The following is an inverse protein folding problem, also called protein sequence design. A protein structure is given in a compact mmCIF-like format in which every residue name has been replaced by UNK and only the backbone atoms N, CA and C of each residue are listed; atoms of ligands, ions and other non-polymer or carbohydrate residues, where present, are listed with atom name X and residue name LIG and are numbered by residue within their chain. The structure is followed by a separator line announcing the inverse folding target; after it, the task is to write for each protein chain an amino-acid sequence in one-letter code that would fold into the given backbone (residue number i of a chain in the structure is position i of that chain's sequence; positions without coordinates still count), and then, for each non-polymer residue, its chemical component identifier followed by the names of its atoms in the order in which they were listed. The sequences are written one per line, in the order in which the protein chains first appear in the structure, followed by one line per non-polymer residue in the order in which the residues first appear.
data_IF_736019003376
#
_entry.id   IF_736019003376
#
_cell.length_a   1.000
_cell.length_b   1.000
_cell.length_c   1.000
_cell.angle_alpha   90.00
_cell.angle_beta   90.00
_cell.angle_gamma   90.00
#
_symmetry.space_group_name_H-M   'P 1'
#
loop_
_entity.id
_entity.type
_entity.pdbx_description
1 polymer ?
#
# COMPACT_ATOMS: atom_id res chain seq x y z
N UNK A 1 25.53 10.30 -10.77
CA UNK A 1 24.51 9.18 -10.62
C UNK A 1 23.11 9.52 -9.97
N UNK A 2 21.55 8.93 -11.34
CA UNK A 2 20.61 9.27 -10.69
C UNK A 2 19.81 8.33 -9.92
N UNK A 3 20.10 8.35 -8.75
CA UNK A 3 19.07 7.53 -7.52
C UNK A 3 17.33 6.94 -8.57
N UNK A 4 17.13 5.85 -8.91
CA UNK A 4 16.15 5.64 -9.56
C UNK A 4 15.21 6.38 -8.77
N UNK A 5 13.83 7.08 -9.17
CA UNK A 5 12.57 7.29 -8.77
C UNK A 5 11.49 6.10 -9.02
N UNK A 6 11.76 5.31 -7.67
CA UNK A 6 10.41 4.30 -7.58
C UNK A 6 9.45 5.02 -8.18
N UNK A 7 8.60 4.28 -9.43
CA UNK A 7 7.26 5.18 -9.09
C UNK A 7 6.68 4.29 -7.82
N UNK A 8 6.58 5.81 -6.48
CA UNK A 8 6.04 5.79 -5.03
C UNK A 8 4.72 5.75 -5.04
N UNK A 9 4.52 4.47 -5.46
CA UNK A 9 2.86 4.41 -5.44
C UNK A 9 1.73 4.73 -4.30
N UNK A 10 1.50 5.83 -3.76
CA UNK A 10 0.53 6.00 -2.53
C UNK A 10 -0.73 5.92 -2.79
N UNK A 11 -1.09 4.63 -1.46
CA UNK A 11 -2.79 4.85 -1.22
C UNK A 11 -3.21 5.26 -0.01
N UNK A 12 -3.89 5.96 -0.06
CA UNK A 12 -4.92 6.42 1.20
C UNK A 12 -5.95 5.37 1.58
N UNK A 13 -5.76 5.41 2.59
CA UNK A 13 -7.05 4.40 3.39
C UNK A 13 -7.45 5.68 4.48
N UNK A 14 -8.61 6.10 3.73
CA UNK A 14 -10.09 7.48 4.32
C UNK A 14 -11.36 6.69 3.70
N UNK A 15 -12.29 7.28 4.80
CA UNK A 15 -13.24 6.74 4.36
C UNK A 15 -13.80 5.38 4.33
N UNK A 16 -13.02 4.74 5.40
CA UNK A 16 -13.20 3.58 4.50
C UNK A 16 -12.94 2.72 3.58
N UNK A 17 -12.24 3.19 2.81
CA UNK A 17 -11.73 3.35 1.48
C UNK A 17 -10.06 3.27 0.97
N UNK A 18 -10.13 2.33 -0.15
CA UNK A 18 -7.88 2.91 -0.63
C UNK A 18 -8.76 3.35 -1.68
N UNK A 19 -7.71 4.84 -1.47
CA UNK A 19 -7.28 5.97 -2.46
C UNK A 19 -6.19 5.67 -3.10
N UNK A 20 -6.10 5.65 -4.39
CA UNK A 20 -6.95 5.11 -5.55
C UNK A 20 -7.25 3.75 -5.05
N UNK A 21 -8.26 3.07 -5.88
CA UNK A 21 -8.60 2.05 -5.88
C UNK A 21 -8.10 0.61 -6.27
N UNK A 22 -6.98 1.30 -7.06
CA UNK A 22 -6.58 0.24 -7.84
C UNK A 22 -5.15 1.04 -8.49
N UNK A 23 -3.79 0.84 -8.01
CA UNK A 23 -2.61 1.10 -8.75
C UNK A 23 -2.03 0.05 -9.45
N UNK A 24 -1.84 0.65 -10.94
CA UNK A 24 -0.57 -0.28 -11.62
C UNK A 24 1.16 0.35 -11.56
N UNK A 25 1.94 -0.95 -10.96
CA UNK A 25 3.33 -0.85 -10.73
C UNK A 25 3.80 -1.52 -11.57
N UNK A 26 5.11 -1.70 -12.11
CA UNK A 26 5.95 -1.93 -12.19
C UNK A 26 6.63 -2.95 -11.10
N UNK A 27 7.23 -4.13 -11.92
CA UNK A 27 7.87 -5.03 -11.05
C UNK A 27 8.94 -4.57 -10.09
N UNK A 28 9.30 -4.37 -8.97
CA UNK A 28 10.69 -3.95 -8.28
C UNK A 28 10.13 -2.57 -7.57
N UNK A 29 8.61 -2.27 -7.90
CA UNK A 29 8.22 -0.61 -7.47
C UNK A 29 7.62 -0.76 -5.80
N UNK A 30 7.39 0.18 -5.17
CA UNK A 30 7.17 -0.43 -3.73
C UNK A 30 5.81 0.77 -3.46
N UNK A 31 4.87 0.15 -3.28
CA UNK A 31 3.16 1.17 -2.86
C UNK A 31 3.20 1.13 -1.40
N UNK A 32 3.21 2.48 -0.98
CA UNK A 32 3.00 2.57 -0.01
C UNK A 32 1.46 3.10 0.25
N UNK A 33 0.47 2.64 1.96
CA UNK A 33 -0.60 3.02 2.28
C UNK A 33 -0.25 3.52 3.46
N UNK A 34 -0.82 4.47 3.28
CA UNK A 34 -1.19 5.83 4.36
C UNK A 34 -2.63 5.17 5.63
N UNK A 35 -2.66 5.04 6.28
CA UNK A 35 -3.93 5.40 7.29
C UNK A 35 -4.10 6.37 7.82
N UNK A 36 -5.47 7.32 6.99
CA UNK A 36 -6.20 8.63 7.78
C UNK A 36 -7.29 8.49 8.26
N UNK A 37 -8.01 7.43 8.23
CA UNK A 37 -9.05 7.13 9.06
C UNK A 37 -9.03 7.25 11.14
N UNK A 38 -9.40 8.29 11.28
CA UNK A 38 -9.29 8.59 12.94
C UNK A 38 -10.43 7.49 13.74
N UNK A 39 -9.60 7.06 14.59
CA UNK A 39 -10.30 6.17 15.46
C UNK A 39 -10.64 4.67 15.38
N UNK A 40 -10.42 4.46 14.12
CA UNK A 40 -10.36 3.12 13.17
C UNK A 40 -9.18 2.56 12.72
N UNK A 41 -9.09 1.08 12.96
CA UNK A 41 -7.86 0.32 12.64
C UNK A 41 -8.40 -0.48 11.09
N UNK A 42 -7.69 -0.28 10.10
CA UNK A 42 -7.56 -1.30 8.81
C UNK A 42 -6.26 -2.60 8.74
N UNK A 43 -6.42 -3.12 8.40
CA UNK A 43 -5.55 -3.75 7.39
C UNK A 43 -5.41 -3.96 6.18
N UNK A 44 -3.68 -3.95 5.21
CA UNK A 44 -3.72 -4.03 3.90
C UNK A 44 -3.41 -5.51 4.04
N UNK A 45 -4.15 -6.32 3.67
CA UNK A 45 -4.16 -7.76 3.52
C UNK A 45 -4.34 -8.27 1.41
N UNK A 46 -3.33 -8.95 1.17
CA UNK A 46 -3.44 -9.86 -0.28
C UNK A 46 -4.31 -10.41 -0.52
N UNK A 47 -5.57 -10.40 -1.52
CA UNK A 47 -6.42 -11.72 -1.51
C UNK A 47 -5.78 -13.16 -1.83
N UNK A 48 -4.57 -13.14 -2.21
CA UNK A 48 -3.51 -14.22 -2.03
C UNK A 48 -3.21 -15.15 -0.61
N UNK A 49 -3.36 -13.72 0.23
CA UNK A 49 -2.59 -13.56 1.46
C UNK A 49 -1.32 -14.00 1.31
N UNK A 50 -0.56 -13.17 0.50
CA UNK A 50 1.31 -12.84 -0.01
C UNK A 50 1.44 -11.94 1.32
N UNK A 51 0.74 -10.89 1.55
CA UNK A 51 1.19 -9.97 2.47
C UNK A 51 0.32 -9.43 3.48
N UNK A 52 0.29 -9.03 4.76
CA UNK A 52 -0.09 -8.16 5.72
C UNK A 52 0.17 -7.56 6.64
N UNK A 53 -0.13 -6.37 6.41
CA UNK A 53 0.14 -4.91 7.07
C UNK A 53 0.10 -4.86 8.77
N UNK A 54 -0.79 -6.39 8.92
CA UNK A 54 -1.13 -6.21 10.39
C UNK A 54 -2.17 -4.45 10.71
N UNK A 55 -2.27 -4.58 11.94
CA UNK A 55 -3.60 -3.47 12.44
C UNK A 55 -2.94 -1.82 12.34
N UNK A 56 -2.93 -0.98 11.39
CA UNK A 56 -2.32 0.46 10.94
C UNK A 56 -3.14 1.42 11.69
N UNK A 57 -3.16 1.95 12.56
CA UNK A 57 -3.79 3.26 13.09
C UNK A 57 -3.48 4.85 12.44
N UNK A 58 -4.03 5.30 12.75
CA UNK A 58 -4.07 6.94 12.14
C UNK A 58 -2.65 7.29 12.10
N UNK A 59 -2.35 7.96 10.90
CA UNK A 59 -0.99 8.48 10.12
C UNK A 59 0.11 7.05 10.18
N UNK A 60 -0.12 5.98 10.89
CA UNK A 60 0.65 4.70 10.17
C UNK A 60 0.78 4.79 8.80
N UNK A 61 2.25 4.31 7.96
CA UNK A 61 2.01 4.14 6.27
C UNK A 61 2.47 2.31 6.93
N UNK A 62 2.04 1.85 5.54
CA UNK A 62 2.40 0.60 5.25
C UNK A 62 3.57 0.21 3.74
N UNK A 63 4.95 0.49 3.62
CA UNK A 63 5.71 0.00 2.49
C UNK A 63 5.74 -1.10 2.54
N UNK A 64 5.02 -1.70 0.87
CA UNK A 64 5.21 -2.97 0.61
C UNK A 64 5.75 -2.64 -0.82
N UNK A 65 6.88 -3.55 -1.27
CA UNK A 65 7.89 -3.96 -2.58
C UNK A 65 7.31 -4.81 -3.40
N UNK A 66 6.73 -4.98 -4.65
CA UNK A 66 6.45 -5.95 -5.41
C UNK A 66 6.98 -6.80 -6.13
N UNK A 67 7.54 -7.42 -5.90
CA UNK A 67 8.79 -8.53 -6.26
C UNK A 67 8.17 -9.67 -7.76
N UNK A 68 7.01 -9.36 -7.45
CA UNK A 68 5.98 -10.37 -8.62
C UNK A 68 5.30 -9.87 -9.60
N UNK A 69 5.37 -9.80 -10.85
CA UNK A 69 3.91 -9.31 -11.47
C UNK A 69 2.94 -10.46 -11.17
N UNK A 70 1.84 -9.92 -10.67
CA UNK A 70 0.51 -10.07 -10.76
C UNK A 70 -0.44 -9.12 -9.92
N UNK A 71 -1.76 -9.66 -9.62
CA UNK A 71 -2.68 -8.98 -9.41
C UNK A 71 -2.58 -10.12 -7.72
N UNK A 72 -2.55 -8.19 -7.02
CA UNK A 72 -3.34 -9.22 -5.54
C UNK A 72 -3.65 -8.12 -4.41
#
# INVERSE_FOLDING_TARGET
MPAARAADSSVSIQNFSFQPQSVTINVGETVTWTMRDVNTQHTVTADDNSFNSGNLSTGQSFPHMFGQAGSF
#
